data_IF_513645352153
#
_entry.id   IF_513645352153
#
_cell.length_a   1.000
_cell.length_b   1.000
_cell.length_c   1.000
_cell.angle_alpha   90.00
_cell.angle_beta   90.00
_cell.angle_gamma   90.00
#
_symmetry.space_group_name_H-M   'P 1'
#
loop_
_entity.id
_entity.type
_entity.pdbx_description
1 polymer ?
#
# COMPACT_ATOMS: atom_id res chain seq x y z
N UNK A 1 20.71 21.39 29.55
CA UNK A 1 19.20 21.38 29.73
C UNK A 1 18.52 19.88 29.96
N UNK A 2 18.02 19.46 30.32
CA UNK A 2 18.25 17.46 30.64
C UNK A 2 16.92 17.68 29.34
N UNK A 3 17.39 16.38 28.19
CA UNK A 3 16.52 15.81 27.04
C UNK A 3 15.40 15.67 27.88
N UNK A 4 14.37 16.13 27.88
CA UNK A 4 13.08 15.45 28.33
C UNK A 4 12.54 14.88 27.23
N UNK A 5 12.16 13.55 27.33
CA UNK A 5 11.36 12.33 26.29
C UNK A 5 10.55 12.73 26.72
N UNK A 6 9.03 13.10 25.62
CA UNK A 6 7.91 12.64 25.57
C UNK A 6 7.27 11.43 24.91
N UNK A 7 6.49 10.77 24.92
CA UNK A 7 5.55 9.77 24.47
C UNK A 7 4.44 10.09 24.53
N UNK A 8 3.71 9.65 23.61
CA UNK A 8 2.13 9.53 23.30
C UNK A 8 1.65 7.90 23.54
N UNK A 9 0.87 7.89 24.05
CA UNK A 9 0.01 6.56 24.41
C UNK A 9 -1.52 6.96 23.69
N UNK A 10 -2.18 5.69 22.81
CA UNK A 10 -3.18 5.97 22.10
C UNK A 10 -3.86 4.27 21.85
N UNK A 11 -5.06 3.74 21.37
CA UNK A 11 -5.55 3.03 21.44
C UNK A 11 -5.92 3.48 19.36
N UNK A 12 -5.68 2.73 18.55
CA UNK A 12 -5.52 2.32 17.20
C UNK A 12 -6.10 1.38 16.42
N UNK A 13 -7.10 1.06 15.32
CA UNK A 13 -7.09 0.10 14.48
C UNK A 13 -6.16 0.04 13.55
N UNK A 14 -5.93 -1.86 13.60
CA UNK A 14 -4.84 -2.62 12.85
C UNK A 14 -5.67 -3.79 12.33
N UNK A 15 -5.33 -3.16 10.94
CA UNK A 15 -6.34 -4.71 10.06
C UNK A 15 -4.51 -5.08 8.90
N UNK A 16 -4.66 -6.73 9.07
CA UNK A 16 -3.40 -7.34 8.11
C UNK A 16 -4.10 -7.34 7.32
N UNK A 17 -2.79 -7.37 5.91
CA UNK A 17 -3.42 -6.51 4.91
C UNK A 17 -4.32 -8.32 3.57
N UNK A 18 -3.69 -9.36 4.32
CA UNK A 18 -3.99 -10.17 3.42
C UNK A 18 -5.64 -10.47 3.66
N UNK A 19 -5.32 -10.72 4.87
CA UNK A 19 -7.02 -11.11 5.46
C UNK A 19 -8.06 -10.07 5.24
N UNK A 20 -7.85 -8.52 4.96
CA UNK A 20 -8.81 -7.23 4.81
C UNK A 20 -8.85 -7.45 3.28
N UNK A 21 -7.86 -8.02 2.85
CA UNK A 21 -8.20 -7.32 1.12
C UNK A 21 -8.70 -8.80 0.43
N UNK A 22 -8.65 -9.92 1.20
CA UNK A 22 -9.48 -11.27 1.03
C UNK A 22 -10.68 -10.88 1.53
N UNK A 23 -11.25 -10.42 2.84
CA UNK A 23 -12.79 -9.90 3.34
C UNK A 23 -12.99 -9.04 2.25
N UNK A 24 -12.77 -7.77 1.56
CA UNK A 24 -13.00 -7.30 0.70
C UNK A 24 -13.17 -7.41 -0.57
N UNK A 25 -12.89 -8.72 -0.93
CA UNK A 25 -13.16 -9.57 -2.38
C UNK A 25 -14.45 -10.41 -2.24
N UNK A 26 -14.57 -10.96 -1.03
CA UNK A 26 -15.67 -11.83 -0.09
C UNK A 26 -16.83 -10.89 -0.35
N UNK A 27 -16.69 -9.77 0.34
CA UNK A 27 -17.94 -8.56 -0.12
C UNK A 27 -18.84 -8.33 -1.44
N UNK A 28 -17.51 -8.50 -2.13
CA UNK A 28 -18.07 -8.09 -4.03
C UNK A 28 -18.92 -9.24 -4.02
N UNK A 29 -18.50 -10.63 -4.21
CA UNK A 29 -19.20 -12.09 -4.28
C UNK A 29 -19.07 -11.69 -5.84
N UNK A 30 -20.45 -12.11 -6.23
CA UNK A 30 -20.48 -12.56 -7.37
C UNK A 30 -20.90 -11.17 -8.56
N UNK A 31 -21.22 -9.88 -8.01
CA UNK A 31 -21.34 -8.44 -8.45
C UNK A 31 -20.23 -8.38 -9.44
N UNK A 32 -19.07 -9.12 -9.05
CA UNK A 32 -17.53 -8.11 -10.37
C UNK A 32 -17.09 -9.71 -10.89
N UNK A 33 -17.19 -9.55 -12.44
CA UNK A 33 -16.14 -10.38 -12.70
C UNK A 33 -14.64 -10.33 -12.90
N UNK A 34 -13.74 -11.34 -12.00
CA UNK A 34 -12.37 -11.04 -12.01
C UNK A 34 -11.35 -11.85 -13.30
N UNK A 35 -10.97 -10.75 -14.03
CA UNK A 35 -9.92 -11.27 -15.46
C UNK A 35 -7.96 -11.37 -14.44
N UNK A 36 -7.99 -12.20 -14.96
CA UNK A 36 -6.11 -11.97 -14.62
C UNK A 36 -5.60 -11.82 -16.33
N UNK A 37 -4.88 -10.29 -16.56
CA UNK A 37 -4.24 -9.41 -18.02
C UNK A 37 -3.38 -8.65 -16.92
N UNK A 38 -2.14 -9.19 -18.30
CA UNK A 38 -1.61 -7.74 -17.88
C UNK A 38 -2.29 -6.59 -19.10
N UNK A 39 -2.01 -5.70 -18.66
CA UNK A 39 -2.09 -4.37 -19.44
C UNK A 39 -1.02 -3.82 -19.64
N UNK A 40 -0.46 -2.99 -20.75
CA UNK A 40 0.05 -2.60 -21.04
C UNK A 40 -0.12 -0.92 -21.67
N UNK A 41 -1.05 -0.64 -22.21
CA UNK A 41 -1.93 0.40 -22.29
C UNK A 41 -3.15 0.67 -21.58
N UNK A 42 -3.71 1.53 -21.55
CA UNK A 42 -5.11 1.49 -20.81
C UNK A 42 -5.88 1.82 -22.30
N UNK A 43 -5.26 2.22 -23.78
CA UNK A 43 -6.19 2.28 -24.82
C UNK A 43 -6.59 1.00 -25.27
N UNK A 44 -5.76 -0.44 -24.70
CA UNK A 44 -5.79 -1.59 -24.70
C UNK A 44 -7.34 -2.01 -24.34
N UNK A 45 -7.95 -1.26 -23.50
CA UNK A 45 -9.43 -1.69 -22.72
C UNK A 45 -10.51 -0.58 -23.49
N UNK A 46 -10.18 0.41 -23.81
CA UNK A 46 -10.70 1.15 -24.90
C UNK A 46 -11.77 0.47 -25.76
N UNK A 47 -11.39 -0.84 -26.15
CA UNK A 47 -12.17 -1.32 -27.56
C UNK A 47 -12.97 -2.48 -26.78
N UNK A 48 -12.94 -2.40 -25.69
CA UNK A 48 -13.66 -3.36 -24.54
C UNK A 48 -15.29 -2.92 -24.57
N UNK A 49 -15.71 -1.83 -24.56
CA UNK A 49 -17.12 -1.45 -24.50
C UNK A 49 -16.91 -1.12 -22.58
N UNK A 50 -16.16 -0.96 -22.17
CA UNK A 50 -15.83 -0.06 -20.73
C UNK A 50 -16.60 1.32 -20.86
N UNK A 51 -17.23 1.90 -20.06
CA UNK A 51 -17.35 3.60 -19.63
C UNK A 51 -16.43 3.84 -19.15
N UNK A 52 -15.76 3.22 -18.29
CA UNK A 52 -15.12 4.03 -17.16
C UNK A 52 -14.33 3.12 -16.45
N UNK A 53 -12.94 3.54 -16.58
CA UNK A 53 -11.71 2.46 -16.00
C UNK A 53 -11.30 3.22 -15.15
N UNK A 54 -10.91 2.55 -13.62
CA UNK A 54 -10.28 3.44 -12.62
C UNK A 54 -8.96 2.54 -12.42
N UNK A 55 -8.24 3.36 -12.53
CA UNK A 55 -6.41 3.07 -12.38
C UNK A 55 -5.85 2.87 -11.02
N UNK A 56 -6.10 1.68 -10.93
CA UNK A 56 -5.69 1.49 -9.00
C UNK A 56 -4.14 0.60 -9.41
N UNK A 57 -3.25 0.94 -10.29
CA UNK A 57 -2.39 -0.47 -10.64
C UNK A 57 -1.42 -0.53 -9.92
N UNK A 58 -1.40 0.96 -8.77
CA UNK A 58 0.04 0.73 -7.85
C UNK A 58 0.87 1.50 -8.22
N UNK A 59 2.27 0.72 -8.70
CA UNK A 59 3.82 1.24 -9.44
C UNK A 59 3.27 0.55 -10.82
N UNK A 60 2.83 0.08 -11.32
CA UNK A 60 2.18 0.24 -12.67
C UNK A 60 1.29 1.62 -13.18
N UNK A 61 0.58 2.09 -11.84
CA UNK A 61 -0.36 3.22 -12.43
C UNK A 61 -0.19 4.41 -13.33
N UNK A 62 1.60 4.56 -13.08
CA UNK A 62 2.46 5.82 -13.77
C UNK A 62 2.51 5.42 -15.26
N UNK A 63 3.04 4.36 -15.75
CA UNK A 63 3.08 3.88 -17.14
C UNK A 63 1.37 3.72 -17.96
N UNK A 64 0.49 3.58 -16.91
CA UNK A 64 -0.52 3.19 -17.84
C UNK A 64 -1.41 4.59 -17.51
N UNK A 65 -0.79 5.74 -16.86
CA UNK A 65 -1.63 7.35 -17.27
C UNK A 65 -0.20 8.52 -17.69
N UNK A 66 0.95 7.63 -18.28
CA UNK A 66 2.02 8.49 -18.73
C UNK A 66 2.41 9.46 -17.92
N UNK A 67 2.32 9.06 -16.75
CA UNK A 67 3.20 9.43 -15.56
C UNK A 67 4.27 8.40 -14.44
N UNK A 68 4.99 7.66 -15.69
CA UNK A 68 5.98 6.91 -15.28
C UNK A 68 7.16 7.45 -14.45
N UNK A 69 7.53 8.61 -14.53
CA UNK A 69 8.96 9.44 -14.22
C UNK A 69 8.78 9.90 -12.77
N UNK A 70 6.92 9.71 -12.32
CA UNK A 70 6.91 10.16 -10.84
C UNK A 70 6.60 9.02 -9.66
N UNK A 71 6.58 7.70 -10.68
CA UNK A 71 5.97 6.46 -9.57
C UNK A 71 7.59 5.81 -9.49
N UNK A 72 7.62 5.37 -8.34
CA UNK A 72 9.15 4.51 -7.73
C UNK A 72 8.70 3.78 -6.65
N UNK A 73 9.19 2.98 -6.21
CA UNK A 73 9.12 1.42 -5.31
C UNK A 73 9.84 2.35 -4.23
N UNK A 74 9.41 2.76 -2.87
CA UNK A 74 10.01 2.44 -1.96
C UNK A 74 9.85 0.69 -1.07
N UNK A 75 11.30 0.37 -1.61
CA UNK A 75 11.18 -1.23 -1.05
C UNK A 75 11.19 -1.30 1.01
N UNK A 76 10.49 -1.98 1.31
CA UNK A 76 10.72 -1.97 2.47
C UNK A 76 10.60 -4.00 3.39
N UNK A 77 11.09 -3.55 4.10
CA UNK A 77 11.43 -5.35 4.80
C UNK A 77 10.87 -5.34 6.46
N UNK A 78 10.14 -6.40 6.53
CA UNK A 78 9.44 -6.84 7.81
C UNK A 78 9.81 -7.89 8.60
N UNK A 79 10.28 -8.10 9.54
CA UNK A 79 10.66 -9.38 10.58
C UNK A 79 9.23 -9.57 11.20
N UNK A 80 8.95 -10.86 11.16
CA UNK A 80 7.77 -11.39 11.97
C UNK A 80 8.14 -11.95 13.23
N UNK A 81 8.14 -12.06 14.00
CA UNK A 81 8.74 -12.59 15.64
C UNK A 81 7.41 -13.23 16.31
N UNK A 82 7.74 -14.20 16.88
CA UNK A 82 7.00 -15.24 18.13
C UNK A 82 6.98 -13.62 19.12
N UNK A 83 5.75 -13.62 19.72
CA UNK A 83 6.18 -12.33 21.18
C UNK A 83 4.44 -12.87 21.68
N UNK A 84 4.42 -14.02 22.84
CA UNK A 84 3.61 -14.09 22.99
C UNK A 84 2.49 -13.02 24.36
N UNK A 85 1.75 -12.59 24.15
CA UNK A 85 1.16 -11.20 25.10
C UNK A 85 1.76 -10.12 24.44
N UNK A 86 2.41 -9.85 23.75
CA UNK A 86 2.77 -8.31 22.91
C UNK A 86 1.44 -7.73 22.69
N UNK A 87 0.90 -7.13 23.36
CA UNK A 87 -0.47 -6.75 22.74
C UNK A 87 -0.60 -4.94 21.51
N UNK A 88 0.60 -4.51 22.59
CA UNK A 88 0.24 -2.86 22.02
C UNK A 88 1.81 -2.56 20.82
N UNK A 89 1.54 -2.11 19.74
CA UNK A 89 2.18 -1.89 18.83
C UNK A 89 3.28 -0.31 19.85
N UNK A 90 4.34 -0.54 19.05
CA UNK A 90 5.20 0.73 19.97
C UNK A 90 6.14 1.49 18.40
N UNK A 91 5.97 2.70 18.36
CA UNK A 91 6.71 3.56 17.31
C UNK A 91 7.86 4.88 17.78
N UNK A 92 8.53 4.17 17.63
CA UNK A 92 9.65 5.58 17.48
C UNK A 92 9.73 6.50 16.32
N UNK A 93 9.16 6.01 15.45
CA UNK A 93 9.82 6.88 13.94
C UNK A 93 8.68 5.99 12.62
N UNK A 94 9.15 6.13 11.64
CA UNK A 94 8.26 5.67 10.55
C UNK A 94 9.02 4.33 10.06
N UNK A 95 10.29 4.49 10.56
CA UNK A 95 11.33 3.06 10.01
C UNK A 95 11.46 2.18 11.58
N UNK A 96 10.95 2.75 12.87
CA UNK A 96 11.61 2.04 13.80
C UNK A 96 10.09 1.63 14.86
N UNK A 97 9.68 0.76 14.60
CA UNK A 97 8.19 0.12 15.03
C UNK A 97 8.41 -1.52 15.43
N UNK A 98 6.79 -1.95 15.99
CA UNK A 98 6.57 -3.00 15.92
C UNK A 98 5.30 -2.84 16.20
N UNK A 99 4.60 -4.21 15.80
CA UNK A 99 2.98 -3.99 15.72
C UNK A 99 2.66 -5.66 15.97
N UNK A 100 1.58 -5.30 16.68
CA UNK A 100 0.80 -6.78 16.89
C UNK A 100 0.44 -7.08 15.30
N UNK A 101 0.50 -8.74 15.01
CA UNK A 101 -0.17 -9.34 13.91
C UNK A 101 -1.66 -9.44 14.44
N UNK A 102 -2.54 -9.17 13.78
CA UNK A 102 -4.30 -9.19 14.47
C UNK A 102 -4.59 -10.65 14.56
N UNK A 103 -4.70 -10.72 16.00
CA UNK A 103 -5.22 -12.18 16.05
C UNK A 103 -4.12 -13.17 16.31
N UNK A 104 -3.21 -13.32 16.53
CA UNK A 104 -1.64 -14.13 16.57
C UNK A 104 -1.15 -13.25 17.62
N UNK A 105 -0.11 -14.81 18.21
CA UNK A 105 0.62 -14.33 19.10
C UNK A 105 2.45 -13.76 18.52
N UNK A 106 2.15 -12.98 17.56
CA UNK A 106 3.39 -12.61 16.38
C UNK A 106 3.55 -10.91 16.59
N UNK A 107 4.35 -10.35 16.21
CA UNK A 107 4.77 -9.22 16.23
C UNK A 107 5.67 -8.80 15.22
N UNK A 108 5.18 -7.93 14.24
CA UNK A 108 5.87 -7.54 13.15
C UNK A 108 7.08 -6.07 12.58
N UNK A 109 8.19 -6.67 13.18
CA UNK A 109 8.96 -5.76 13.83
C UNK A 109 9.33 -4.77 12.10
N UNK A 110 9.90 -3.73 12.06
CA UNK A 110 9.82 -2.96 10.92
C UNK A 110 9.94 -1.56 10.95
N UNK A 111 10.84 -0.65 10.04
CA UNK A 111 11.01 -1.40 8.60
C UNK A 111 12.29 -0.83 7.86
N UNK A 112 12.65 -0.89 6.48
CA UNK A 112 13.52 -0.20 5.87
C UNK A 112 12.03 0.56 5.17
N UNK A 113 12.90 1.36 4.58
CA UNK A 113 12.48 2.30 3.36
C UNK A 113 13.90 2.57 2.59
N UNK A 114 13.56 2.56 1.24
CA UNK A 114 14.82 2.53 0.36
C UNK A 114 13.88 3.26 -1.51
N UNK A 115 14.17 3.77 -1.76
CA UNK A 115 14.04 3.94 -3.16
C UNK A 115 14.32 3.78 -3.71
N UNK A 116 13.47 3.38 -4.74
CA UNK A 116 14.40 3.22 -6.14
C UNK A 116 14.76 1.82 -6.30
N UNK A 117 14.75 0.92 -5.22
CA UNK A 117 15.03 -0.11 -5.22
C UNK A 117 13.71 -1.29 -5.44
N UNK A 118 13.96 -2.00 -6.76
CA UNK A 118 12.80 -2.24 -7.19
C UNK A 118 13.25 -4.35 -6.83
N UNK A 119 14.37 -4.60 -6.71
CA UNK A 119 14.22 -6.21 -6.06
C UNK A 119 13.79 -6.50 -5.16
N UNK A 120 13.40 -7.62 -4.42
CA UNK A 120 12.73 -8.21 -3.14
C UNK A 120 14.15 -9.23 -1.96
N UNK A 121 15.26 -9.38 -2.83
CA UNK A 121 16.09 -9.46 -2.08
C UNK A 121 16.49 -9.41 -0.37
N UNK A 122 16.45 -10.06 0.56
CA UNK A 122 16.68 -9.32 1.60
C UNK A 122 18.27 -9.47 2.65
N UNK A 123 18.73 -8.81 2.80
CA UNK A 123 20.01 -9.05 3.19
C UNK A 123 20.34 -9.56 4.53
N UNK A 124 21.48 -9.77 4.58
CA UNK A 124 21.54 -9.82 6.10
C UNK A 124 21.85 -8.83 6.95
N UNK A 125 22.52 -7.44 6.23
CA UNK A 125 22.52 -6.34 6.86
C UNK A 125 21.08 -5.54 7.03
N UNK A 126 19.81 -5.91 5.65
CA UNK A 126 18.87 -5.56 6.13
C UNK A 126 17.86 -5.59 7.96
N UNK A 127 18.33 -7.22 7.38
CA UNK A 127 17.70 -7.81 8.93
C UNK A 127 18.38 -7.07 10.59
N UNK A 128 19.82 -7.20 10.21
CA UNK A 128 20.44 -6.25 11.52
C UNK A 128 20.25 -5.50 11.66
N UNK A 129 20.07 -4.20 10.81
CA UNK A 129 19.36 -2.87 11.45
C UNK A 129 17.82 -2.69 11.64
N UNK A 130 16.96 -3.79 10.71
CA UNK A 130 15.99 -3.69 11.55
C UNK A 130 15.90 -4.51 13.42
N UNK A 131 16.62 -5.34 13.60
CA UNK A 131 16.51 -6.22 14.55
C UNK A 131 17.26 -5.03 15.91
N UNK A 132 18.22 -4.66 15.30
CA UNK A 132 19.28 -3.53 16.30
C UNK A 132 18.41 -2.69 16.79
N UNK A 133 17.59 -1.62 15.90
CA UNK A 133 16.95 -0.91 16.63
C UNK A 133 15.37 -0.83 17.11
N UNK A 134 14.85 -1.68 16.47
CA UNK A 134 13.46 -2.20 17.24
C UNK A 134 13.96 -3.39 18.46
N UNK A 135 14.97 -3.76 18.75
CA UNK A 135 15.47 -4.37 19.75
C UNK A 135 16.16 -3.26 20.89
N UNK A 136 16.31 -2.05 20.52
CA UNK A 136 16.87 -0.61 21.39
C UNK A 136 15.44 -0.38 21.97
N UNK A 137 14.61 -0.16 21.04
CA UNK A 137 13.32 0.23 21.62
C UNK A 137 12.53 -0.08 22.61
N UNK A 138 12.33 -1.68 21.92
CA UNK A 138 11.98 -2.92 22.65
C UNK A 138 12.37 -4.27 23.07
N UNK A 139 13.53 -4.12 24.24
CA UNK A 139 14.87 -5.07 24.78
C UNK A 139 13.71 -6.10 24.87
N UNK A 140 12.15 -6.10 25.22
CA UNK A 140 11.78 -7.50 25.79
C UNK A 140 11.82 -8.41 24.32
N UNK A 141 11.79 -7.69 23.07
CA UNK A 141 11.71 -8.65 21.71
C UNK A 141 13.32 -9.24 21.26
N UNK A 142 14.13 -9.19 21.97
CA UNK A 142 15.89 -9.00 21.95
C UNK A 142 15.74 -11.01 21.71
N UNK A 143 14.96 -11.91 21.98
CA UNK A 143 14.98 -13.28 22.17
C UNK A 143 13.84 -13.96 21.25
N UNK A 144 12.76 -13.18 20.95
CA UNK A 144 12.05 -14.12 20.19
C UNK A 144 12.26 -14.58 18.93
N UNK A 145 11.60 -15.83 18.79
CA UNK A 145 11.94 -16.63 17.72
C UNK A 145 11.68 -15.62 16.56
N UNK A 146 12.33 -15.84 15.16
CA UNK A 146 11.79 -15.30 13.73
C UNK A 146 11.05 -16.11 12.91
N UNK A 147 9.92 -15.89 12.80
CA UNK A 147 8.98 -17.26 11.96
C UNK A 147 9.16 -16.45 10.92
N UNK A 148 9.23 -15.40 10.17
CA UNK A 148 8.74 -15.02 8.82
C UNK A 148 9.37 -13.61 8.74
N UNK A 149 10.69 -13.59 7.19
CA UNK A 149 11.18 -12.07 7.48
C UNK A 149 10.15 -11.92 5.37
N UNK A 150 10.08 -10.84 4.78
CA UNK A 150 9.14 -10.39 4.00
C UNK A 150 9.73 -9.40 3.52
N UNK A 151 9.58 -8.95 2.22
CA UNK A 151 9.79 -7.34 1.19
C UNK A 151 8.95 -7.12 0.47
N UNK A 152 8.57 -6.21 0.52
CA UNK A 152 7.39 -5.49 -0.21
C UNK A 152 7.94 -4.22 -1.00
N UNK A 153 7.36 -3.85 -2.10
CA UNK A 153 7.75 -2.54 -2.42
C UNK A 153 6.41 -2.04 -2.42
N UNK A 154 6.04 -0.55 -2.05
CA UNK A 154 5.91 0.04 -1.84
C UNK A 154 5.38 0.95 -2.97
N UNK A 155 4.19 1.68 -3.06
CA UNK A 155 3.78 2.39 -4.89
C UNK A 155 3.83 4.11 -4.56
N UNK A 156 5.14 4.25 -4.39
CA UNK A 156 5.20 5.93 -3.94
C UNK A 156 5.38 6.51 -5.07
N UNK A 157 4.67 7.85 -4.87
CA UNK A 157 4.79 9.17 -6.12
C UNK A 157 4.95 10.08 -5.65
N UNK A 158 6.20 11.05 -6.95
CA UNK A 158 6.27 12.57 -6.38
C UNK A 158 4.85 13.39 -6.65
N UNK A 159 4.78 13.74 -5.34
CA UNK A 159 3.84 14.80 -5.44
C UNK A 159 2.25 13.82 -4.78
N UNK A 160 2.42 12.73 -4.40
CA UNK A 160 1.52 12.32 -3.30
C UNK A 160 0.50 11.23 -4.40
N UNK A 161 -0.68 11.10 -4.02
CA UNK A 161 -1.25 10.70 -4.67
C UNK A 161 -1.87 11.15 -5.59
N UNK A 162 -1.70 10.14 -6.71
CA UNK A 162 -2.89 10.73 -8.22
C UNK A 162 -4.59 10.23 -7.58
N UNK A 163 -5.40 11.05 -7.93
CA UNK A 163 -6.64 10.82 -7.52
C UNK A 163 -7.31 11.92 -8.46
N UNK A 164 -7.63 11.66 -9.94
CA UNK A 164 -8.17 12.67 -10.88
C UNK A 164 -8.84 11.39 -11.75
N UNK A 165 -10.04 12.68 -12.28
CA UNK A 165 -10.52 12.16 -13.67
C UNK A 165 -9.95 12.88 -14.78
N UNK A 166 -10.04 11.87 -15.87
CA UNK A 166 -9.17 12.40 -17.42
C UNK A 166 -9.95 11.97 -18.12
N UNK A 167 -10.28 12.53 -19.50
CA UNK A 167 -11.06 12.13 -20.86
C UNK A 167 -9.77 11.24 -21.50
N UNK A 168 -10.09 9.96 -22.10
CA UNK A 168 -9.15 9.86 -22.98
C UNK A 168 -9.91 9.66 -24.53
N UNK A 169 -9.11 9.70 -25.26
CA UNK A 169 -9.80 9.74 -26.50
C UNK A 169 -9.35 8.65 -27.51
N UNK A 170 -9.36 7.91 -28.07
CA UNK A 170 -8.77 6.79 -28.98
C UNK A 170 -8.28 7.40 -30.13
N UNK A 171 -7.64 7.47 -30.36
CA UNK A 171 -6.87 8.39 -31.87
C UNK A 171 -7.82 7.39 -33.26
N UNK A 172 -7.75 6.21 -33.01
CA UNK A 172 -8.27 5.42 -34.12
C UNK A 172 -10.20 5.46 -34.53
N UNK A 173 -10.66 5.33 -32.97
CA UNK A 173 -12.34 5.04 -33.35
C UNK A 173 -12.82 6.14 -32.94
N UNK A 174 -12.00 7.20 -32.47
CA UNK A 174 -12.45 8.62 -32.11
C UNK A 174 -13.60 8.59 -30.97
N UNK A 175 -13.43 7.28 -30.20
CA UNK A 175 -13.98 7.16 -28.51
C UNK A 175 -13.70 7.64 -27.78
N UNK A 176 -14.35 8.37 -27.06
CA UNK A 176 -13.57 8.56 -25.61
C UNK A 176 -14.53 8.02 -24.23
N UNK A 177 -13.11 7.70 -23.60
CA UNK A 177 -13.36 7.10 -22.48
C UNK A 177 -12.96 7.51 -21.05
N UNK A 178 -13.53 7.74 -19.94
CA UNK A 178 -13.71 8.21 -18.94
C UNK A 178 -12.32 7.12 -18.09
N UNK A 179 -11.73 7.94 -17.74
CA UNK A 179 -10.50 7.49 -16.83
C UNK A 179 -10.27 7.92 -15.36
N UNK A 180 -10.45 7.38 -14.21
CA UNK A 180 -10.04 8.03 -13.12
C UNK A 180 -8.89 7.61 -12.24
N UNK A 181 -7.80 7.82 -12.23
CA UNK A 181 -6.62 7.74 -11.62
C UNK A 181 -6.66 7.55 -10.53
N UNK A 182 -5.81 6.37 -9.85
CA UNK A 182 -5.56 6.40 -8.37
C UNK A 182 -5.10 5.18 -7.43
N UNK A 183 -3.98 5.84 -8.15
CA UNK A 183 -2.23 5.33 -7.50
C UNK A 183 -1.67 6.30 -6.58
N UNK A 184 -0.33 5.47 -6.05
CA UNK A 184 0.91 6.62 -5.62
C UNK A 184 0.42 6.77 -4.21
N UNK A 185 0.07 5.76 -3.28
CA UNK A 185 -0.27 5.24 -1.79
C UNK A 185 0.79 5.38 -1.41
N UNK A 186 2.29 4.60 -1.79
CA UNK A 186 3.19 4.68 -0.65
C UNK A 186 2.49 3.84 0.02
N UNK A 187 3.48 3.93 1.59
CA UNK A 187 3.04 3.12 3.09
C UNK A 187 1.53 3.25 3.44
N UNK A 188 0.83 4.56 2.79
CA UNK A 188 -0.55 5.13 3.05
C UNK A 188 -1.40 4.45 2.79
N UNK A 189 -1.24 2.91 1.67
CA UNK A 189 -2.53 2.61 0.96
C UNK A 189 -3.91 1.85 1.67
N UNK A 190 -3.98 1.32 2.64
CA UNK A 190 -4.46 0.75 3.60
C UNK A 190 -5.39 1.72 4.50
N UNK A 191 -4.54 3.00 4.87
CA UNK A 191 -5.17 4.57 5.49
C UNK A 191 -6.19 4.43 4.67
N UNK A 192 -5.69 5.45 3.74
CA UNK A 192 -6.26 6.01 2.79
C UNK A 192 -7.32 5.16 1.90
N UNK A 193 -7.32 3.95 2.21
CA UNK A 193 -8.49 3.31 0.94
C UNK A 193 -10.00 3.43 0.30
N UNK A 194 -10.46 3.92 1.96
CA UNK A 194 -12.02 4.29 2.02
C UNK A 194 -11.90 5.36 1.47
N UNK A 195 -11.11 6.51 2.07
CA UNK A 195 -11.02 7.97 1.92
C UNK A 195 -11.15 8.04 0.01
N UNK A 196 -10.57 7.39 -0.03
CA UNK A 196 -9.67 7.48 -1.73
C UNK A 196 -11.14 6.66 -2.51
N UNK A 197 -11.50 5.69 -2.08
CA UNK A 197 -12.59 5.11 -3.06
C UNK A 197 -13.76 5.94 -2.71
N UNK A 198 -14.31 6.57 -1.73
CA UNK A 198 -15.29 7.51 -1.64
C UNK A 198 -15.34 8.51 -2.70
N UNK A 199 -13.60 8.89 -3.18
CA UNK A 199 -13.57 9.99 -3.62
C UNK A 199 -13.71 9.57 -5.28
N UNK A 200 -13.09 8.56 -5.47
CA UNK A 200 -13.38 8.09 -6.21
C UNK A 200 -14.82 8.19 -7.10
N UNK A 201 -15.98 7.98 -6.22
CA UNK A 201 -17.31 7.62 -6.70
C UNK A 201 -17.84 9.56 -6.78
N UNK A 202 -17.25 10.00 -6.02
CA UNK A 202 -17.60 11.45 -6.04
C UNK A 202 -17.05 11.80 -7.53
N UNK A 203 -15.75 12.02 -8.36
CA UNK A 203 -15.62 11.78 -8.76
C UNK A 203 -16.72 10.97 -10.48
N UNK A 204 -17.18 9.96 -10.08
CA UNK A 204 -17.86 9.49 -10.91
C UNK A 204 -19.13 10.13 -10.93
N UNK A 205 -19.96 10.38 -10.18
CA UNK A 205 -21.35 11.27 -9.90
C UNK A 205 -20.70 12.89 -10.87
N UNK A 206 -20.23 13.48 -10.33
CA UNK A 206 -19.70 15.05 -10.67
C UNK A 206 -18.97 15.23 -12.07
N UNK A 207 -18.85 14.15 -12.73
CA UNK A 207 -18.91 14.04 -14.13
C UNK A 207 -19.89 13.19 -15.31
N UNK A 208 -20.99 12.93 -14.36
CA UNK A 208 -22.29 12.27 -15.06
C UNK A 208 -21.93 11.16 -15.74
N UNK A 209 -20.54 10.32 -15.02
CA UNK A 209 -20.36 8.79 -15.81
C UNK A 209 -21.05 8.12 -16.12
N UNK A 210 -21.82 7.16 -14.60
CA UNK A 210 -22.77 6.70 -14.09
C UNK A 210 -23.90 7.36 -13.13
N UNK A 211 -25.34 7.08 -13.76
CA UNK A 211 -26.63 7.26 -12.71
C UNK A 211 -26.58 5.99 -11.98
#
# INVERSE_FOLDING_TARGET
MANSTFGIHYTAYAAEGRRFVSYLKNQLGNTVEYKTRKIESIKELANQDFSLIVNCAGLGGGKLAGDDENVFPNRGVGIVVKAPGQSHFCYEDADTFCIPVVGDDRVLLGTLRQDNRWDREISREDINDIWTRVTELKPSLKHSEVVSEWCGLRPDRKGGVRLEHKLLEDDKTNKQIHVIHNYGHGAKGFLLSWGCAREVLELIKNNGICE
#
